data_IF_094165768649
#
_entry.id   IF_094165768649
#
_cell.length_a   1.000
_cell.length_b   1.000
_cell.length_c   1.000
_cell.angle_alpha   90.00
_cell.angle_beta   90.00
_cell.angle_gamma   90.00
#
_symmetry.space_group_name_H-M   'P 1'
#
loop_
_entity.id
_entity.type
_entity.pdbx_description
1 polymer ?
#
# COMPACT_ATOMS: atom_id res chain seq x y z
N UNK A 1 -37.52 11.18 -7.96
CA UNK A 1 -36.16 10.65 -6.78
C UNK A 1 -35.35 11.31 -6.28
N UNK A 2 -35.79 11.76 -4.67
CA UNK A 2 -34.67 12.69 -4.37
C UNK A 2 -33.24 11.94 -3.86
N UNK A 3 -32.24 12.40 -5.13
CA UNK A 3 -30.89 12.00 -4.17
C UNK A 3 -30.74 12.59 -2.97
N UNK A 4 -30.98 12.11 -1.73
CA UNK A 4 -30.42 12.87 -0.58
C UNK A 4 -29.22 13.20 -0.56
N UNK A 5 -28.31 14.03 -1.50
CA UNK A 5 -27.34 14.41 -1.07
C UNK A 5 -26.81 15.37 0.44
N UNK A 6 -26.04 13.89 1.16
CA UNK A 6 -25.53 14.42 2.04
C UNK A 6 -24.71 14.85 2.16
N UNK A 7 -24.73 15.94 3.52
CA UNK A 7 -24.16 17.71 3.68
C UNK A 7 -22.28 16.97 3.43
N UNK A 8 -21.90 17.50 2.86
CA UNK A 8 -20.57 17.55 2.62
C UNK A 8 -19.47 17.67 3.76
N UNK A 9 -18.52 16.45 4.21
CA UNK A 9 -17.92 16.13 5.11
C UNK A 9 -16.64 16.57 4.85
N UNK A 10 -16.21 17.67 5.53
CA UNK A 10 -15.08 18.13 5.29
C UNK A 10 -14.08 17.26 6.28
N UNK A 11 -12.58 16.78 6.13
CA UNK A 11 -11.77 16.09 7.11
C UNK A 11 -10.75 16.93 7.03
N UNK A 12 -9.09 16.83 7.64
CA UNK A 12 -8.59 17.39 7.18
C UNK A 12 -7.72 16.20 6.19
N UNK A 13 -6.74 16.86 5.11
CA UNK A 13 -5.66 16.37 4.46
C UNK A 13 -4.90 15.40 5.39
N UNK A 14 -4.84 14.57 4.49
CA UNK A 14 -3.39 13.80 5.16
C UNK A 14 -2.13 14.38 5.58
N UNK A 15 -2.31 14.87 4.23
CA UNK A 15 -0.44 15.76 4.24
C UNK A 15 -0.91 17.23 4.37
N UNK A 16 -0.52 17.72 4.86
CA UNK A 16 -0.86 19.23 5.80
C UNK A 16 0.45 20.02 6.06
N UNK A 17 0.55 21.19 5.06
CA UNK A 17 1.91 22.27 5.26
C UNK A 17 1.08 23.33 5.82
N UNK A 18 1.25 23.39 7.28
CA UNK A 18 0.95 24.52 8.45
C UNK A 18 1.68 24.22 9.22
N UNK A 19 2.56 25.46 9.68
CA UNK A 19 3.06 25.54 10.99
C UNK A 19 3.00 27.06 11.74
N UNK A 20 2.97 26.99 13.12
CA UNK A 20 2.81 27.67 13.61
C UNK A 20 4.30 29.09 14.18
N UNK A 21 4.36 29.93 14.01
CA UNK A 21 5.18 31.39 14.32
C UNK A 21 5.00 32.51 14.98
N UNK A 22 4.56 31.96 17.02
CA UNK A 22 4.21 32.74 17.99
C UNK A 22 2.55 32.46 17.46
N UNK A 23 2.23 34.06 17.56
CA UNK A 23 0.40 34.11 17.30
C UNK A 23 0.00 34.08 15.86
N UNK A 24 0.86 33.43 14.71
CA UNK A 24 0.74 33.37 12.94
C UNK A 24 0.39 31.87 13.17
N UNK A 25 -0.34 31.61 12.55
CA UNK A 25 -0.39 29.73 11.72
C UNK A 25 -0.51 30.70 10.15
N UNK A 26 0.81 29.83 9.69
CA UNK A 26 1.20 29.93 8.59
C UNK A 26 0.31 28.41 7.31
N UNK A 27 -0.31 28.91 6.59
CA UNK A 27 -0.99 27.70 5.80
C UNK A 27 -0.01 28.10 4.24
N UNK A 28 0.20 26.81 3.74
CA UNK A 28 0.87 26.59 2.58
C UNK A 28 0.25 25.96 1.60
N UNK A 29 -0.09 26.18 0.40
CA UNK A 29 -0.81 25.62 -0.67
C UNK A 29 0.05 24.97 -1.56
N UNK A 30 -0.53 23.59 -2.38
CA UNK A 30 0.04 22.85 -2.81
C UNK A 30 1.53 23.39 -4.04
N UNK A 31 0.83 24.82 -4.39
CA UNK A 31 2.08 24.88 -5.17
C UNK A 31 2.83 25.90 -4.72
N UNK A 32 3.01 26.08 -3.21
CA UNK A 32 3.91 26.44 -2.18
C UNK A 32 3.45 28.10 -1.93
N UNK A 33 2.78 28.61 -2.49
CA UNK A 33 1.75 29.86 -1.65
C UNK A 33 1.50 29.55 -0.72
N UNK A 34 1.76 30.94 0.06
CA UNK A 34 2.12 31.04 1.61
C UNK A 34 0.69 32.16 1.93
N UNK A 35 -0.09 31.25 3.24
CA UNK A 35 -1.48 32.39 3.35
C UNK A 35 -0.94 32.49 5.50
N UNK A 36 -0.28 33.76 5.41
CA UNK A 36 -0.62 34.25 7.02
C UNK A 36 -1.42 34.61 7.80
N UNK A 37 -1.83 33.88 8.89
CA UNK A 37 -2.75 34.50 9.59
C UNK A 37 -2.34 34.63 10.85
N UNK A 38 -2.85 36.19 11.35
CA UNK A 38 -2.66 36.53 12.74
C UNK A 38 -4.09 36.17 13.39
N UNK A 39 -3.10 35.93 15.03
CA UNK A 39 -4.21 36.67 16.36
C UNK A 39 -5.38 35.65 16.08
N UNK A 40 -6.97 36.28 16.58
CA UNK A 40 -8.34 35.33 16.55
C UNK A 40 -8.16 34.76 15.27
N UNK A 41 -7.89 35.04 14.00
CA UNK A 41 -7.83 34.23 12.61
C UNK A 41 -7.20 33.05 12.55
N UNK A 42 -6.21 33.17 13.37
CA UNK A 42 -4.81 31.99 13.43
C UNK A 42 -5.55 30.91 14.62
N UNK A 43 -6.03 31.14 15.88
CA UNK A 43 -6.86 30.25 16.67
C UNK A 43 -8.11 29.69 16.53
N UNK A 44 -9.12 30.68 15.18
CA UNK A 44 -9.87 30.13 14.63
C UNK A 44 -9.41 28.68 13.83
N UNK A 45 -8.53 29.17 13.30
CA UNK A 45 -7.69 27.97 12.07
C UNK A 45 -7.59 26.81 12.90
N UNK A 46 -6.77 26.69 14.10
CA UNK A 46 -6.27 25.88 15.31
C UNK A 46 -7.34 24.95 15.35
N UNK A 47 -8.34 25.73 15.70
CA UNK A 47 -9.71 24.94 16.31
C UNK A 47 -10.20 24.26 15.24
N UNK A 48 -10.79 24.40 14.17
CA UNK A 48 -11.28 24.18 12.83
C UNK A 48 -10.25 22.69 12.73
N UNK A 49 -9.04 22.95 12.64
CA UNK A 49 -7.93 22.34 12.05
C UNK A 49 -8.39 21.09 13.44
N UNK A 50 -8.20 21.35 14.28
CA UNK A 50 -8.04 20.36 15.22
C UNK A 50 -9.16 19.23 15.26
N UNK A 51 -10.73 19.80 15.56
CA UNK A 51 -11.89 19.21 15.01
C UNK A 51 -12.14 18.66 13.98
N UNK A 52 -11.68 18.73 12.76
CA UNK A 52 -11.95 18.07 11.66
C UNK A 52 -10.90 16.96 11.40
N UNK A 53 -10.03 16.46 12.49
CA UNK A 53 -9.37 15.30 12.45
C UNK A 53 -10.27 14.05 11.82
N UNK A 54 -11.52 14.05 11.79
CA UNK A 54 -12.80 13.34 12.03
C UNK A 54 -13.42 14.26 10.42
N UNK A 55 -14.35 13.30 9.80
CA UNK A 55 -15.13 13.95 8.93
C UNK A 55 -16.26 14.87 9.73
N UNK A 56 -16.29 16.47 9.42
CA UNK A 56 -17.42 17.07 9.95
C UNK A 56 -18.30 17.83 9.13
N UNK A 57 -19.24 17.65 9.07
CA UNK A 57 -20.56 18.77 8.53
C UNK A 57 -20.14 20.70 8.88
N UNK A 58 -20.44 21.50 7.86
CA UNK A 58 -20.49 22.59 8.17
C UNK A 58 -20.85 23.35 9.16
N UNK A 59 -22.05 22.38 9.49
CA UNK A 59 -22.87 22.60 10.68
C UNK A 59 -22.23 22.14 11.76
N UNK A 60 -21.61 20.65 12.23
CA UNK A 60 -21.22 20.82 12.93
C UNK A 60 -19.49 21.24 13.43
N UNK A 61 -18.97 21.86 12.22
CA UNK A 61 -17.84 23.02 12.86
C UNK A 61 -18.09 24.11 13.15
N UNK A 62 -19.42 24.97 12.78
CA UNK A 62 -19.97 26.20 13.14
C UNK A 62 -20.16 25.75 15.10
N UNK A 63 -21.20 25.04 15.29
CA UNK A 63 -22.11 24.49 16.59
C UNK A 63 -20.16 24.44 17.58
N UNK A 64 -19.08 23.72 16.89
CA UNK A 64 -17.89 23.76 17.50
C UNK A 64 -17.27 25.14 18.37
N UNK A 65 -17.28 26.47 16.95
CA UNK A 65 -16.74 27.20 17.11
C UNK A 65 -16.78 28.11 18.27
N UNK A 66 -18.80 28.05 18.04
CA UNK A 66 -19.68 28.61 18.90
C UNK A 66 -19.23 28.18 20.47
N UNK A 67 -19.52 27.27 20.28
CA UNK A 67 -18.93 26.12 21.61
C UNK A 67 -17.69 26.78 22.05
N UNK A 68 -16.93 27.17 21.98
CA UNK A 68 -15.93 27.79 21.99
C UNK A 68 -15.55 28.68 22.70
N UNK A 69 -16.46 30.28 21.60
CA UNK A 69 -16.69 31.13 21.66
C UNK A 69 -17.72 31.54 23.04
N UNK A 70 -18.31 30.62 23.72
CA UNK A 70 -18.97 30.64 24.28
C UNK A 70 -20.09 31.44 24.09
N UNK A 71 -20.65 32.26 22.62
CA UNK A 71 -21.76 32.66 22.40
C UNK A 71 -21.92 32.37 21.16
N UNK A 72 -23.05 32.86 20.44
CA UNK A 72 -23.31 32.16 19.04
C UNK A 72 -22.87 33.20 17.95
N UNK A 73 -22.44 32.92 16.74
CA UNK A 73 -21.26 33.70 15.48
C UNK A 73 -22.28 34.57 15.48
N UNK A 74 -22.09 35.78 15.42
CA UNK A 74 -22.80 36.71 14.72
C UNK A 74 -23.07 37.17 13.43
N UNK A 75 -21.85 36.54 12.33
CA UNK A 75 -21.78 36.62 10.86
C UNK A 75 -20.94 34.70 10.93
N UNK A 76 -21.86 33.71 10.58
CA UNK A 76 -21.34 32.30 9.84
C UNK A 76 -20.40 32.38 8.85
N UNK A 77 -20.37 33.72 8.18
CA UNK A 77 -19.93 33.60 6.66
C UNK A 77 -18.12 34.03 6.87
N UNK A 78 -17.99 34.12 8.26
CA UNK A 78 -16.14 33.90 8.65
C UNK A 78 -15.72 32.11 8.78
N UNK A 79 -16.65 31.71 8.99
CA UNK A 79 -15.98 30.13 8.80
C UNK A 79 -16.18 29.63 7.79
N UNK A 80 -17.57 30.36 6.66
CA UNK A 80 -17.53 29.72 4.97
C UNK A 80 -16.29 30.09 4.30
N UNK A 81 -15.51 31.65 4.95
CA UNK A 81 -14.41 32.22 4.13
C UNK A 81 -12.95 31.24 4.63
N UNK A 82 -12.99 30.70 5.66
CA UNK A 82 -12.34 30.40 6.16
C UNK A 82 -12.47 28.92 5.42
N UNK A 83 -13.30 27.94 5.92
CA UNK A 83 -13.49 26.73 5.14
C UNK A 83 -12.84 27.01 3.34
N UNK A 84 -13.82 27.92 3.03
CA UNK A 84 -12.93 28.39 1.81
C UNK A 84 -11.67 28.40 1.25
N UNK A 85 -10.71 29.45 2.23
CA UNK A 85 -8.95 29.38 2.33
C UNK A 85 -8.72 27.59 2.11
N UNK A 86 -9.21 26.85 3.61
CA UNK A 86 -8.17 25.56 3.68
C UNK A 86 -8.70 24.30 2.60
N UNK A 87 -10.09 24.95 1.88
CA UNK A 87 -10.51 24.08 0.38
C UNK A 87 -9.52 24.21 -0.52
N UNK A 88 -9.23 25.19 -0.89
CA UNK A 88 -8.26 26.17 -1.97
C UNK A 88 -7.05 25.43 -1.83
N UNK A 89 -6.75 25.56 -0.75
CA UNK A 89 -5.39 25.13 -0.32
C UNK A 89 -4.84 23.46 -0.33
N UNK A 90 -6.16 22.82 -0.69
CA UNK A 90 -6.32 21.30 -0.39
C UNK A 90 -6.24 21.05 1.57
N UNK A 91 -5.88 22.15 2.27
CA UNK A 91 -5.75 21.41 4.10
C UNK A 91 -7.35 20.85 4.33
N UNK A 92 -7.92 21.22 3.86
CA UNK A 92 -9.31 20.55 4.30
C UNK A 92 -9.91 20.02 2.88
N UNK A 93 -9.90 18.62 2.95
CA UNK A 93 -10.59 17.81 1.90
C UNK A 93 -12.30 17.22 1.76
N UNK A 94 -12.97 17.05 1.11
CA UNK A 94 -13.88 16.04 1.08
C UNK A 94 -13.60 14.68 1.49
N UNK A 95 -14.31 14.28 2.55
CA UNK A 95 -14.22 12.87 3.21
C UNK A 95 -14.67 12.20 2.79
N UNK A 96 -14.07 11.16 1.61
CA UNK A 96 -14.37 9.90 0.86
C UNK A 96 -14.99 8.95 2.07
N UNK A 97 -16.11 8.44 2.18
CA UNK A 97 -16.60 7.42 2.97
C UNK A 97 -15.62 6.70 2.85
N UNK A 98 -15.55 5.81 4.43
CA UNK A 98 -13.94 4.79 4.85
C UNK A 98 -15.37 3.44 3.83
N UNK A 99 -14.59 3.43 3.04
CA UNK A 99 -14.74 1.85 2.15
C UNK A 99 -15.27 0.47 3.29
N UNK A 100 -16.02 0.70 3.60
CA UNK A 100 -16.69 -0.22 5.09
C UNK A 100 -16.59 -1.80 4.27
N UNK A 101 -15.38 -2.92 4.69
CA UNK A 101 -15.27 -3.47 4.64
C UNK A 101 -16.62 -4.31 5.70
N UNK A 102 -17.46 -5.68 4.84
CA UNK A 102 -18.36 -6.01 5.14
C UNK A 102 -16.93 -6.56 6.88
N UNK A 103 -17.79 -7.27 7.66
CA UNK A 103 -17.18 -8.08 8.67
C UNK A 103 -16.64 -9.31 8.30
N UNK A 104 -15.45 -9.42 7.65
CA UNK A 104 -15.01 -10.62 6.91
C UNK A 104 -13.37 -11.17 7.70
N UNK A 105 -13.11 -11.94 7.73
CA UNK A 105 -11.94 -12.39 8.00
C UNK A 105 -10.69 -11.16 7.20
N UNK A 106 -9.32 -10.78 7.83
CA UNK A 106 -8.64 -10.13 6.80
C UNK A 106 -7.88 -10.62 6.02
N UNK A 107 -7.53 -10.44 5.27
CA UNK A 107 -6.39 -11.50 4.29
C UNK A 107 -5.02 -11.58 4.70
N UNK A 108 -4.78 -12.58 4.53
CA UNK A 108 -2.98 -12.32 4.95
C UNK A 108 -2.20 -12.64 3.96
N UNK A 109 -1.55 -11.38 4.05
CA UNK A 109 -0.07 -10.93 3.43
C UNK A 109 1.63 -11.40 4.09
N UNK A 110 1.35 -12.39 3.34
CA UNK A 110 3.25 -12.36 3.98
C UNK A 110 4.15 -11.82 3.07
N UNK A 111 4.78 -10.87 3.56
CA UNK A 111 6.07 -10.18 2.69
C UNK A 111 7.12 -10.84 2.95
N UNK A 112 8.04 -11.11 1.66
CA UNK A 112 8.91 -11.27 1.29
C UNK A 112 10.31 -10.11 1.07
N UNK A 113 11.36 -9.98 1.67
CA UNK A 113 12.13 -8.68 1.50
C UNK A 113 12.85 -9.25 1.62
N UNK A 114 13.98 -8.91 0.26
CA UNK A 114 15.42 -9.00 -0.62
C UNK A 114 15.99 -8.24 -0.39
N UNK A 115 17.65 -8.55 -0.81
CA UNK A 115 18.72 -7.57 -0.85
C UNK A 115 18.92 -6.73 -1.73
N UNK A 116 17.94 -5.55 -1.43
CA UNK A 116 17.95 -4.43 -2.38
C UNK A 116 17.96 -3.05 -1.65
N UNK A 117 18.48 -1.98 -2.51
CA UNK A 117 18.52 -0.83 -1.80
C UNK A 117 17.26 -0.17 -1.16
N UNK A 118 16.15 -0.63 -2.52
CA UNK A 118 14.43 -0.41 -2.05
C UNK A 118 14.03 -1.22 -0.64
N UNK A 119 14.76 -1.85 -0.21
CA UNK A 119 14.23 -2.60 1.33
C UNK A 119 13.99 -1.95 2.40
N UNK A 120 15.20 -0.42 2.25
CA UNK A 120 15.02 0.76 2.91
C UNK A 120 13.65 1.52 3.20
N UNK A 121 12.50 1.16 2.32
CA UNK A 121 11.57 1.85 2.25
C UNK A 121 10.65 1.02 2.42
N UNK A 122 10.50 -0.39 2.60
CA UNK A 122 9.58 -1.06 3.17
C UNK A 122 8.44 -1.08 4.23
N UNK A 123 9.12 -0.48 5.47
CA UNK A 123 7.85 0.50 6.01
C UNK A 123 6.72 0.92 5.97
N UNK A 124 7.05 2.16 4.83
CA UNK A 124 6.13 2.53 4.31
C UNK A 124 5.35 1.75 3.08
N UNK A 125 5.63 0.57 2.80
CA UNK A 125 4.45 -0.77 2.15
C UNK A 125 3.73 -1.44 2.73
N UNK A 126 4.22 -1.86 3.98
CA UNK A 126 3.82 -2.37 5.35
C UNK A 126 2.61 -1.63 5.96
N UNK A 127 3.24 -0.19 6.03
CA UNK A 127 1.76 0.49 6.74
C UNK A 127 0.66 1.08 5.90
N UNK A 128 0.93 1.10 4.60
CA UNK A 128 0.10 1.19 3.36
C UNK A 128 -1.13 -0.41 3.34
N UNK A 129 -0.52 -1.65 3.39
CA UNK A 129 -0.91 -2.71 3.34
C UNK A 129 -2.14 -2.95 4.70
N UNK A 130 -1.22 -2.67 5.79
CA UNK A 130 -2.26 -2.54 6.79
C UNK A 130 -3.47 -1.59 6.91
N UNK A 131 -3.26 -0.34 5.84
CA UNK A 131 -4.29 0.37 5.81
C UNK A 131 -5.30 -0.10 4.75
N UNK A 132 -4.84 -0.80 4.00
CA UNK A 132 -5.98 -1.65 3.12
C UNK A 132 -6.58 -2.95 3.52
N UNK A 133 -6.22 -3.07 5.25
CA UNK A 133 -6.79 -3.99 6.09
C UNK A 133 -6.00 -5.34 5.99
N UNK A 134 -4.76 -5.52 5.27
CA UNK A 134 -4.36 -7.10 5.77
C UNK A 134 -3.78 -7.28 6.96
N UNK A 135 -3.65 -8.44 7.23
CA UNK A 135 -2.63 -8.68 8.17
C UNK A 135 -1.27 -9.12 7.49
N UNK A 136 -0.65 -8.50 8.10
CA UNK A 136 1.24 -8.53 7.29
C UNK A 136 2.24 -9.25 8.12
N UNK A 137 2.41 -10.60 7.67
CA UNK A 137 3.89 -11.30 8.35
C UNK A 137 5.26 -11.07 7.72
N UNK A 138 6.38 -10.82 7.83
CA UNK A 138 7.27 -10.88 7.05
C UNK A 138 8.79 -11.85 7.12
N UNK A 139 8.70 -12.11 6.25
CA UNK A 139 10.21 -13.07 6.12
C UNK A 139 11.16 -11.99 5.51
N UNK A 140 12.54 -12.19 5.31
CA UNK A 140 13.66 -10.90 4.95
C UNK A 140 14.54 -12.16 4.25
N UNK A 141 15.38 -12.19 3.69
CA UNK A 141 17.11 -12.28 3.41
C UNK A 141 18.11 -12.03 4.23
N UNK A 142 18.66 -12.42 4.49
CA UNK A 142 19.88 -11.70 5.92
C UNK A 142 20.59 -10.49 4.93
N UNK A 143 20.87 -10.31 3.31
CA UNK A 143 20.72 -9.41 2.52
C UNK A 143 19.74 -8.22 2.75
N UNK A 144 18.97 -8.54 2.89
CA UNK A 144 17.51 -7.30 2.96
C UNK A 144 17.77 -6.77 5.16
N UNK A 145 18.35 -7.64 5.57
CA UNK A 145 18.30 -7.09 6.76
C UNK A 145 19.79 -6.11 6.91
N UNK A 146 20.51 -5.82 5.63
CA UNK A 146 21.53 -5.08 5.65
C UNK A 146 20.88 -3.60 5.73
N UNK A 147 19.73 -3.27 4.96
CA UNK A 147 19.09 -2.24 4.24
C UNK A 147 18.25 -1.77 5.46
N UNK A 148 16.92 -2.95 6.00
CA UNK A 148 16.58 -3.13 6.73
C UNK A 148 16.23 -3.53 8.05
N UNK A 149 16.31 -2.42 9.10
CA UNK A 149 15.92 -2.93 10.68
C UNK A 149 15.09 -4.39 11.07
N UNK A 150 15.50 -4.84 11.64
CA UNK A 150 13.95 -6.05 12.12
C UNK A 150 13.19 -5.74 12.96
N UNK A 151 13.80 -5.04 14.20
CA UNK A 151 13.27 -4.23 14.99
C UNK A 151 11.83 -3.14 14.26
N UNK A 152 12.65 -2.34 13.51
CA UNK A 152 11.42 -1.33 12.80
C UNK A 152 10.31 -2.13 12.40
N UNK A 153 10.74 -2.60 11.32
CA UNK A 153 8.88 -3.88 10.76
C UNK A 153 8.47 -4.48 12.05
N UNK A 154 9.44 -5.44 13.08
CA UNK A 154 8.54 -5.54 14.25
C UNK A 154 7.39 -5.26 14.35
N UNK A 155 8.23 -3.55 15.03
CA UNK A 155 7.03 -2.18 15.75
C UNK A 155 5.70 -1.93 14.87
N UNK A 156 5.71 -2.22 13.49
CA UNK A 156 4.74 -2.34 12.47
C UNK A 156 4.33 -2.97 12.49
N UNK A 157 4.54 -4.96 12.44
CA UNK A 157 3.61 -5.86 12.19
C UNK A 157 3.04 -6.15 13.75
N UNK A 158 3.85 -6.37 14.80
CA UNK A 158 3.59 -7.32 16.07
C UNK A 158 3.93 -8.22 16.22
N UNK A 159 4.86 -9.09 14.99
CA UNK A 159 5.21 -10.33 14.69
C UNK A 159 6.94 -10.24 14.45
N UNK A 160 7.42 -11.30 15.20
CA UNK A 160 8.65 -11.46 14.61
C UNK A 160 9.24 -11.61 13.15
N UNK A 161 10.39 -10.77 12.68
CA UNK A 161 10.55 -10.87 11.37
C UNK A 161 11.70 -11.84 11.02
N UNK A 162 10.94 -12.97 10.47
CA UNK A 162 11.76 -14.65 10.15
C UNK A 162 12.87 -14.38 9.10
N UNK A 163 13.74 -14.71 8.79
CA UNK A 163 14.78 -14.75 8.14
C UNK A 163 15.97 -16.42 8.17
N UNK A 164 15.59 -16.89 8.98
CA UNK A 164 16.68 -18.29 9.14
C UNK A 164 15.45 -19.41 9.40
N UNK A 165 15.94 -20.20 7.99
CA UNK A 165 14.77 -21.84 8.01
C UNK A 165 14.75 -22.37 9.00
N UNK A 166 16.37 -22.36 9.97
CA UNK A 166 16.54 -23.41 10.84
C UNK A 166 16.35 -22.97 12.10
N UNK A 167 15.62 -21.54 12.32
CA UNK A 167 15.33 -20.90 13.58
C UNK A 167 14.19 -21.79 14.57
N UNK A 168 14.58 -22.62 15.94
CA UNK A 168 14.09 -23.14 16.75
C UNK A 168 12.90 -22.09 17.01
N UNK A 169 11.31 -22.25 16.77
CA UNK A 169 10.46 -21.72 17.04
C UNK A 169 9.69 -22.71 17.35
N UNK A 170 9.25 -23.14 18.95
CA UNK A 170 7.96 -24.24 19.03
C UNK A 170 6.74 -23.82 18.57
N UNK A 171 6.50 -22.66 18.39
CA UNK A 171 5.24 -21.97 17.54
C UNK A 171 5.04 -22.06 16.01
N UNK A 172 6.38 -22.10 15.65
CA UNK A 172 6.52 -22.52 14.14
C UNK A 172 7.85 -23.15 13.96
N UNK A 173 7.42 -24.89 14.28
CA UNK A 173 8.40 -25.88 13.87
C UNK A 173 9.02 -26.11 12.60
N UNK A 174 8.34 -25.67 11.68
CA UNK A 174 8.61 -25.52 9.99
C UNK A 174 7.84 -24.49 9.51
N UNK A 175 9.21 -23.31 9.55
CA UNK A 175 8.32 -22.28 9.53
C UNK A 175 7.90 -21.65 7.97
N UNK A 176 8.85 -22.30 7.08
CA UNK A 176 8.42 -22.10 5.29
C UNK A 176 7.32 -23.34 5.19
N UNK A 177 6.73 -24.29 5.60
CA UNK A 177 5.33 -24.78 5.88
C UNK A 177 4.42 -23.81 6.56
N UNK A 178 4.43 -23.60 7.68
CA UNK A 178 3.55 -23.07 8.44
C UNK A 178 3.23 -21.23 7.93
N UNK A 179 4.71 -20.85 7.28
CA UNK A 179 3.60 -19.61 6.42
C UNK A 179 3.13 -19.32 5.31
N UNK A 180 3.63 -20.55 4.42
CA UNK A 180 3.25 -20.60 3.38
C UNK A 180 1.78 -21.15 3.62
N UNK A 181 1.21 -21.76 4.44
CA UNK A 181 -0.13 -22.30 4.90
C UNK A 181 -0.67 -21.10 5.10
N UNK A 182 -0.39 -20.27 5.99
CA UNK A 182 -1.02 -19.24 6.87
C UNK A 182 -1.36 -18.00 5.69
N UNK A 183 -0.73 -17.93 4.69
CA UNK A 183 -1.05 -16.89 3.56
C UNK A 183 -2.26 -16.31 2.56
N UNK A 184 -3.03 -15.80 2.79
CA UNK A 184 -3.43 -15.96 1.08
C UNK A 184 -3.05 -15.39 0.30
N UNK A 185 -1.80 -15.16 0.37
CA UNK A 185 -1.21 -14.40 -0.83
C UNK A 185 0.56 -14.30 -0.05
N UNK A 186 1.32 -14.04 -1.03
CA UNK A 186 2.88 -14.04 -0.93
C UNK A 186 3.34 -12.92 -1.97
N UNK A 187 3.95 -11.77 -1.51
CA UNK A 187 4.25 -10.64 -1.79
C UNK A 187 6.12 -10.90 -1.79
N UNK A 188 6.88 -10.80 -2.57
CA UNK A 188 8.68 -10.50 -2.70
C UNK A 188 8.48 -9.24 -2.95
N UNK A 189 9.15 -7.99 -2.39
CA UNK A 189 8.87 -6.84 -2.79
C UNK A 189 10.10 -6.16 -1.67
N UNK A 190 11.31 -5.57 -2.16
CA UNK A 190 11.80 -5.55 -3.50
C UNK A 190 11.94 -7.58 -3.78
N UNK A 191 12.31 -7.77 -4.64
CA UNK A 191 12.79 -8.85 -5.34
C UNK A 191 13.91 -8.68 -5.85
N UNK A 192 15.07 -9.35 -5.04
CA UNK A 192 16.41 -8.88 -5.78
C UNK A 192 16.96 -10.07 -7.19
N UNK A 193 17.82 -9.56 -8.09
CA UNK A 193 18.28 -10.56 -9.04
C UNK A 193 18.18 -11.97 -8.57
N UNK A 194 19.45 -12.24 -7.29
CA UNK A 194 19.81 -13.15 -6.59
C UNK A 194 18.19 -14.33 -6.38
N UNK A 195 17.59 -13.54 -5.36
CA UNK A 195 16.33 -14.02 -5.27
C UNK A 195 15.35 -14.63 -6.28
N UNK A 196 15.55 -14.03 -7.40
CA UNK A 196 14.80 -14.41 -8.87
C UNK A 196 15.14 -15.47 -9.37
N UNK A 197 17.12 -15.56 -9.12
CA UNK A 197 17.47 -16.69 -9.95
C UNK A 197 17.01 -17.85 -9.13
N UNK A 198 16.97 -17.99 -7.44
CA UNK A 198 16.71 -18.65 -6.54
C UNK A 198 15.40 -19.60 -7.37
N UNK A 199 14.52 -18.58 -6.97
CA UNK A 199 12.91 -19.07 -7.34
C UNK A 199 13.06 -19.86 -8.87
N UNK A 200 13.57 -19.08 -10.22
CA UNK A 200 13.84 -19.87 -11.52
C UNK A 200 14.02 -21.38 -10.94
N UNK A 201 15.36 -21.58 -10.56
CA UNK A 201 15.65 -22.57 -10.36
C UNK A 201 15.08 -23.53 -9.11
N UNK A 202 14.72 -23.34 -8.70
CA UNK A 202 13.30 -23.75 -7.68
C UNK A 202 14.40 -24.17 -6.65
N UNK A 203 15.59 -23.25 -6.05
CA UNK A 203 16.46 -23.31 -4.96
C UNK A 203 15.80 -22.48 -3.70
N UNK A 204 15.60 -23.30 -2.66
CA UNK A 204 14.81 -23.20 -1.49
C UNK A 204 15.94 -23.21 -0.23
N UNK A 205 17.05 -22.29 -0.33
CA UNK A 205 17.85 -22.41 0.64
C UNK A 205 17.83 -21.41 1.99
N UNK A 206 16.97 -20.22 0.98
CA UNK A 206 16.48 -19.29 1.84
C UNK A 206 14.74 -19.29 2.48
N UNK A 207 14.81 -18.83 3.56
CA UNK A 207 13.23 -18.37 3.82
C UNK A 207 12.08 -18.35 3.46
N UNK A 208 12.89 -17.09 2.50
CA UNK A 208 12.06 -16.50 1.46
C UNK A 208 11.53 -16.82 0.24
N UNK A 209 12.66 -17.94 -0.67
CA UNK A 209 12.66 -18.79 -1.46
C UNK A 209 12.02 -20.09 -0.87
N UNK A 210 11.98 -20.50 -0.07
CA UNK A 210 11.20 -22.26 0.51
C UNK A 210 9.94 -21.56 0.69
N UNK A 211 9.09 -20.36 1.15
CA UNK A 211 8.26 -20.17 1.04
C UNK A 211 7.23 -20.00 0.18
N UNK A 212 8.55 -19.38 -1.10
CA UNK A 212 7.39 -18.94 -1.95
C UNK A 212 7.10 -20.50 -3.04
N UNK A 213 8.23 -21.18 -2.90
CA UNK A 213 7.92 -22.63 -3.39
C UNK A 213 6.26 -23.76 -2.91
N UNK A 214 6.81 -23.51 -1.67
CA UNK A 214 5.61 -24.39 -0.94
C UNK A 214 4.51 -24.04 -0.65
N UNK A 215 3.84 -22.50 -0.60
CA UNK A 215 2.74 -22.12 -0.92
C UNK A 215 1.82 -22.60 -2.01
N UNK A 216 0.48 -22.25 -1.62
CA UNK A 216 -0.76 -22.63 -2.79
C UNK A 216 -1.30 -21.17 -2.45
N UNK A 217 -0.77 -20.26 -1.95
CA UNK A 217 -1.44 -18.89 -2.50
C UNK A 217 -0.62 -18.49 -3.50
N UNK A 218 -1.61 -17.34 -4.46
CA UNK A 218 -0.68 -15.98 -5.75
C UNK A 218 0.33 -15.53 -5.26
N UNK A 219 1.88 -16.04 -5.63
CA UNK A 219 3.43 -15.53 -5.45
C UNK A 219 3.71 -14.57 -6.08
N UNK A 220 3.57 -12.95 -5.86
CA UNK A 220 3.84 -11.97 -6.98
C UNK A 220 5.53 -11.79 -6.23
N UNK A 221 6.14 -11.26 -7.35
CA UNK A 221 7.38 -10.86 -7.32
C UNK A 221 7.70 -9.24 -7.49
N UNK A 222 7.85 -8.19 -7.11
CA UNK A 222 8.61 -6.96 -7.69
C UNK A 222 10.00 -6.67 -7.40
N UNK A 223 10.48 -6.82 -9.01
CA UNK A 223 11.74 -6.93 -9.46
C UNK A 223 12.21 -5.86 -8.94
N UNK A 224 13.81 -5.24 -8.21
CA UNK A 224 13.90 -4.24 -8.13
C UNK A 224 15.47 -4.30 -7.84
N UNK A 225 16.84 -3.31 -9.09
CA UNK A 225 17.38 -3.37 -9.70
C UNK A 225 17.71 -2.20 -10.62
N UNK A 226 19.35 -2.04 -11.02
CA UNK A 226 19.67 -1.00 -11.72
C UNK A 226 19.11 -1.40 -12.85
N UNK A 227 18.95 -0.50 -14.14
CA UNK A 227 18.42 -1.06 -15.16
C UNK A 227 19.50 -2.04 -15.86
N UNK A 228 20.41 -1.98 -15.78
CA UNK A 228 21.30 -3.05 -16.41
C UNK A 228 20.96 -4.29 -16.27
N UNK A 229 20.88 -4.35 -14.78
CA UNK A 229 20.76 -5.72 -14.18
C UNK A 229 19.73 -6.15 -14.23
N UNK A 230 18.51 -5.45 -14.71
CA UNK A 230 17.51 -5.48 -15.11
C UNK A 230 17.37 -6.16 -16.54
N UNK A 231 18.20 -5.34 -17.23
CA UNK A 231 17.59 -5.75 -18.94
C UNK A 231 18.72 -7.21 -18.54
N UNK A 232 19.46 -7.57 -18.32
CA UNK A 232 20.36 -8.42 -18.57
C UNK A 232 19.82 -9.60 -18.92
N UNK A 233 19.72 -10.75 -19.90
CA UNK A 233 19.46 -11.56 -20.57
C UNK A 233 19.14 -12.98 -19.57
N UNK A 234 19.74 -13.36 -18.90
CA UNK A 234 19.56 -13.83 -17.35
C UNK A 234 18.64 -13.78 -16.55
N UNK A 235 18.63 -12.02 -16.26
CA UNK A 235 16.96 -12.16 -15.48
C UNK A 235 16.00 -11.87 -16.03
N UNK A 236 16.12 -11.86 -18.04
CA UNK A 236 14.79 -11.69 -18.37
C UNK A 236 14.16 -13.27 -18.51
N UNK A 237 15.30 -13.66 -18.94
CA UNK A 237 15.05 -15.57 -19.14
C UNK A 237 14.36 -16.19 -17.55
N UNK A 238 15.11 -15.53 -16.45
CA UNK A 238 14.35 -16.06 -14.92
C UNK A 238 13.12 -15.47 -15.24
N UNK A 239 12.89 -14.33 -15.30
CA UNK A 239 11.38 -13.28 -15.09
C UNK A 239 10.42 -14.20 -16.32
N UNK A 240 10.95 -14.81 -17.18
CA UNK A 240 9.71 -14.97 -18.15
C UNK A 240 9.65 -17.04 -17.21
N UNK A 241 10.43 -17.73 -16.98
CA UNK A 241 10.28 -18.62 -16.44
C UNK A 241 9.31 -18.62 -15.11
N UNK A 242 9.02 -17.78 -14.19
CA UNK A 242 8.71 -17.21 -12.92
C UNK A 242 7.47 -17.18 -13.88
N UNK A 243 7.16 -16.53 -14.87
CA UNK A 243 5.59 -16.37 -15.16
C UNK A 243 5.22 -17.21 -15.59
N UNK A 244 6.02 -18.36 -16.77
CA UNK A 244 5.38 -19.37 -16.91
C UNK A 244 5.22 -20.66 -15.89
N UNK A 245 5.62 -20.81 -14.43
CA UNK A 245 5.48 -21.02 -13.75
C UNK A 245 4.28 -20.58 -12.87
N UNK A 246 3.59 -19.69 -13.06
CA UNK A 246 2.61 -18.74 -12.12
C UNK A 246 2.76 -18.05 -11.56
N UNK A 247 4.17 -17.37 -11.37
CA UNK A 247 4.46 -16.44 -10.75
C UNK A 247 4.20 -15.38 -10.75
N UNK A 248 3.36 -13.98 -10.32
CA UNK A 248 3.11 -12.89 -10.95
C UNK A 248 4.05 -11.70 -10.93
N UNK A 249 4.66 -11.53 -11.97
CA UNK A 249 5.94 -11.03 -12.23
C UNK A 249 5.12 -9.32 -12.11
N UNK A 250 5.58 -8.28 -10.94
CA UNK A 250 5.10 -6.94 -10.90
C UNK A 250 6.12 -5.97 -12.19
N UNK A 251 5.77 -5.76 -13.40
CA UNK A 251 6.84 -5.17 -13.92
C UNK A 251 7.09 -3.57 -13.05
N UNK A 252 8.45 -3.54 -13.09
CA UNK A 252 9.19 -2.43 -12.52
C UNK A 252 8.31 -0.72 -13.13
N UNK A 253 8.01 0.54 -12.39
CA UNK A 253 8.08 1.17 -12.69
C UNK A 253 9.13 2.34 -13.26
N UNK A 254 8.52 3.76 -13.93
CA UNK A 254 9.83 4.86 -14.27
C UNK A 254 10.03 5.15 -12.75
N UNK A 255 11.11 5.17 -12.43
CA UNK A 255 11.79 5.69 -11.45
C UNK A 255 12.71 6.31 -11.03
N UNK A 256 13.52 7.52 -10.33
CA UNK A 256 14.67 7.57 -10.40
C UNK A 256 15.74 6.73 -9.45
N UNK A 257 16.82 6.02 -10.03
CA UNK A 257 17.15 4.85 -9.51
C UNK A 257 18.24 5.56 -8.16
N UNK A 258 18.30 4.32 -6.71
CA UNK A 258 18.65 5.23 -5.93
C UNK A 258 20.14 4.52 -5.45
N UNK A 259 20.42 3.49 -6.33
CA UNK A 259 21.76 3.38 -6.24
C UNK A 259 23.03 4.20 -7.34
N UNK A 260 22.48 4.73 -8.12
CA UNK A 260 22.87 5.97 -9.17
C UNK A 260 23.21 7.33 -7.47
N UNK A 261 24.77 8.13 -7.94
CA UNK A 261 24.99 8.95 -7.20
C UNK A 261 24.29 10.29 -7.66
N UNK A 262 23.61 10.74 -6.54
CA UNK A 262 22.39 11.83 -6.75
C UNK A 262 22.51 12.77 -7.28
N UNK A 263 23.28 13.38 -8.60
CA UNK A 263 23.74 14.35 -9.08
C UNK A 263 23.25 13.58 -11.06
N UNK A 264 23.32 11.84 -10.91
CA UNK A 264 23.04 10.74 -12.05
C UNK A 264 21.97 10.74 -12.11
N UNK A 265 21.25 10.97 -11.19
CA UNK A 265 19.64 9.80 -11.30
C UNK A 265 19.29 10.41 -11.96
N UNK A 266 18.73 9.49 -12.76
CA UNK A 266 17.50 9.85 -14.17
C UNK A 266 16.34 8.75 -13.98
N UNK A 267 15.19 9.49 -14.63
CA UNK A 267 14.11 8.42 -14.48
C UNK A 267 14.44 7.28 -15.34
N UNK A 268 14.01 6.26 -14.89
CA UNK A 268 14.51 5.04 -15.24
C UNK A 268 13.78 3.47 -15.18
N UNK A 269 13.82 2.54 -16.17
CA UNK A 269 12.67 1.17 -15.72
C UNK A 269 13.87 0.35 -14.81
N UNK A 270 13.42 -0.52 -13.90
CA UNK A 270 13.87 -1.14 -12.92
C UNK A 270 13.87 -0.52 -11.56
N UNK A 271 13.64 0.16 -10.84
CA UNK A 271 13.51 0.78 -9.54
C UNK A 271 11.87 0.32 -9.06
N UNK A 272 11.82 -0.49 -8.12
CA UNK A 272 10.84 -0.52 -7.38
C UNK A 272 9.40 0.15 -7.39
N UNK A 273 8.07 -0.54 -8.36
CA UNK A 273 7.16 0.40 -8.63
C UNK A 273 6.97 1.23 -7.02
N UNK A 274 6.02 2.19 -6.85
CA UNK A 274 5.27 3.06 -5.79
C UNK A 274 4.57 2.10 -5.37
N UNK A 275 4.63 2.37 -4.09
CA UNK A 275 3.86 1.42 -3.07
C UNK A 275 2.44 0.70 -3.54
N UNK A 276 1.59 2.11 -3.24
CA UNK A 276 0.20 2.53 -3.90
C UNK A 276 0.16 1.50 -4.94
N UNK A 277 0.77 1.61 -5.99
CA UNK A 277 0.39 0.44 -7.54
C UNK A 277 0.64 -0.63 -6.91
N UNK A 278 1.73 -1.39 -5.65
CA UNK A 278 1.73 -2.67 -5.54
C UNK A 278 0.90 -3.10 -4.93
N UNK A 279 0.34 -2.56 -3.50
CA UNK A 279 -0.65 -2.72 -3.14
C UNK A 279 -2.35 -3.01 -3.86
N UNK A 280 -2.20 -2.27 -4.98
CA UNK A 280 -3.64 -2.47 -6.01
C UNK A 280 -3.15 -3.58 -6.69
N UNK A 281 -2.15 -4.09 -7.24
CA UNK A 281 -1.82 -5.31 -8.41
C UNK A 281 -1.96 -6.41 -7.18
N UNK A 282 -1.82 -6.51 -5.79
CA UNK A 282 -1.72 -7.64 -4.45
C UNK A 282 -3.30 -7.65 -4.70
N UNK A 283 -4.31 -6.73 -4.22
CA UNK A 283 -5.89 -6.51 -4.47
C UNK A 283 -6.28 -7.49 -5.45
N UNK A 284 -5.29 -6.55 -6.39
CA UNK A 284 -6.38 -7.52 -7.48
C UNK A 284 -6.20 -9.14 -7.96
N UNK A 285 -4.55 -9.35 -7.65
CA UNK A 285 -4.03 -10.95 -7.73
C UNK A 285 -4.89 -11.60 -6.42
N UNK A 286 -5.58 -11.52 -5.54
CA UNK A 286 -5.79 -11.72 -4.34
C UNK A 286 -7.27 -12.09 -4.73
N UNK A 287 -8.38 -11.04 -5.56
CA UNK A 287 -9.59 -10.84 -5.79
C UNK A 287 -9.49 -11.90 -7.25
N UNK A 288 -8.79 -12.15 -8.14
CA UNK A 288 -8.62 -13.03 -8.85
C UNK A 288 -8.67 -14.34 -8.88
N UNK A 289 -7.58 -14.49 -7.80
CA UNK A 289 -7.51 -16.00 -7.14
C UNK A 289 -8.64 -16.88 -6.61
N UNK A 290 -9.47 -15.71 -5.63
CA UNK A 290 -11.03 -16.05 -5.14
C UNK A 290 -11.63 -16.05 -5.66
N UNK A 291 -11.74 -15.65 -7.18
CA UNK A 291 -13.00 -16.01 -8.21
C UNK A 291 -12.41 -16.96 -9.06
N UNK A 292 -11.22 -17.45 -9.05
CA UNK A 292 -10.79 -18.99 -9.98
C UNK A 292 -11.05 -19.69 -8.68
N UNK A 293 -10.60 -19.84 -7.26
CA UNK A 293 -11.26 -20.84 -6.68
C UNK A 293 -12.89 -20.72 -6.77
N UNK A 294 -13.85 -20.08 -6.71
CA UNK A 294 -15.01 -20.04 -6.35
C UNK A 294 -15.49 -20.52 -8.26
N UNK A 295 -14.82 -20.11 -8.95
CA UNK A 295 -15.33 -20.73 -10.47
C UNK A 295 -14.58 -21.76 -10.95
N UNK A 296 -13.70 -22.61 -10.44
CA UNK A 296 -13.53 -23.91 -10.44
C UNK A 296 -14.37 -24.73 -10.13
N UNK A 297 -15.87 -24.70 -10.72
CA UNK A 297 -16.72 -25.96 -11.08
C UNK A 297 -15.37 -27.38 -11.39
N UNK A 298 -16.01 -28.18 -11.12
CA UNK A 298 -14.81 -29.32 -11.58
C UNK A 298 -15.14 -29.17 -13.69
N UNK A 299 -14.45 -30.19 -14.73
CA UNK A 299 -14.66 -29.96 -15.70
C UNK A 299 -16.04 -30.47 -16.57
N UNK A 300 -16.51 -29.30 -17.49
CA UNK A 300 -17.69 -29.78 -17.56
C UNK A 300 -18.46 -31.13 -17.70
N UNK A 301 -19.22 -31.80 -16.98
CA UNK A 301 -19.98 -32.74 -16.98
C UNK A 301 -20.70 -33.67 -18.10
N UNK A 302 -20.73 -32.79 -19.29
CA UNK A 302 -21.46 -32.95 -19.87
C UNK A 302 -21.26 -31.88 -21.34
N UNK A 303 -21.26 -32.41 -22.42
CA UNK A 303 -20.99 -32.14 -23.76
C UNK A 303 -21.58 -30.77 -24.34
N UNK A 304 -23.06 -30.61 -23.66
CA UNK A 304 -23.61 -29.06 -23.88
C UNK A 304 -22.84 -27.69 -22.98
N UNK A 305 -22.28 -28.59 -22.03
CA UNK A 305 -21.80 -27.56 -20.92
C UNK A 305 -20.52 -27.24 -21.33
N UNK A 306 -19.86 -27.79 -22.36
CA UNK A 306 -19.02 -27.81 -23.25
C UNK A 306 -18.78 -27.13 -24.40
N UNK A 307 -19.63 -27.10 -25.19
CA UNK A 307 -20.47 -26.39 -26.16
C UNK A 307 -20.48 -24.99 -26.13
N UNK A 308 -21.12 -24.68 -24.97
CA UNK A 308 -21.71 -23.33 -24.17
C UNK A 308 -20.25 -22.41 -24.20
N UNK A 309 -19.13 -23.31 -23.87
CA UNK A 309 -17.59 -22.32 -23.79
C UNK A 309 -16.89 -21.88 -24.77
N UNK A 310 -17.08 -22.46 -26.01
CA UNK A 310 -17.06 -22.49 -27.18
C UNK A 310 -17.72 -21.82 -28.01
N UNK A 311 -18.97 -21.35 -27.80
CA UNK A 311 -19.72 -20.82 -28.56
C UNK A 311 -19.68 -19.17 -28.74
N UNK A 312 -18.54 -18.28 -27.55
CA UNK A 312 -18.14 -17.45 -27.22
C UNK A 312 -17.14 -16.85 -28.27
N UNK A 313 -16.56 -18.16 -29.80
CA UNK A 313 -15.78 -17.04 -30.45
C UNK A 313 -15.78 -17.48 -31.64
N UNK A 314 -17.36 -17.70 -32.45
CA UNK A 314 -17.92 -17.55 -33.15
C UNK A 314 -18.92 -16.56 -33.58
N UNK A 315 -18.31 -15.36 -34.46
CA UNK A 315 -19.43 -13.96 -34.66
C UNK A 315 -19.23 -13.15 -34.24
N UNK A 316 -18.15 -12.22 -33.93
CA UNK A 316 -17.79 -11.26 -34.64
C UNK A 316 -16.79 -10.92 -35.73
#
# INVERSE_FOLDING_TARGET
MHESIEPLRLRRAPVVRIYDVGETTVLVGPDGDAHELAGPSAQLTRAVLAFALAPRTRAEIIAHVEALSGAPLTDAAVVDELLGLLRRLEILIPATPPRRRAAGKRPRLLLGITGAIASALTPGLVGLLQQRGFEVRIVATEAALRFVQAAALEALVHHPVRHDLWARDPALPVPHINLAAWADVVLIAPASATTIARLAAGECSTLVSAVALSTRAPVLVAPSMNLDMFAAPVLQRNLAQLTADGIHVIHPGTGRELAEAPDERVATLGPMPPHPAIVDLVEAALRIAVTRRRGAEGPPRDDAAWDAIYRTHADD
#
